data_IF_052474995361
#
_entry.id   IF_052474995361
#
_cell.length_a   1.000
_cell.length_b   1.000
_cell.length_c   1.000
_cell.angle_alpha   90.00
_cell.angle_beta   90.00
_cell.angle_gamma   90.00
#
_symmetry.space_group_name_H-M   'P 1'
#
loop_
_entity.id
_entity.type
_entity.pdbx_description
1 polymer ?
#
# COMPACT_ATOMS: atom_id res chain seq x y z
N UNK A 1 -5.77 52.57 -14.47
CA UNK A 1 -5.98 51.24 -13.30
C UNK A 1 -5.54 50.16 -13.73
N UNK A 2 -4.99 49.50 -13.03
CA UNK A 2 -4.38 48.63 -13.74
C UNK A 2 -4.38 47.27 -12.66
N UNK A 3 -5.09 46.28 -12.76
CA UNK A 3 -5.24 44.80 -11.80
C UNK A 3 -4.35 44.60 -11.54
N UNK A 4 -3.66 44.09 -10.45
CA UNK A 4 -2.68 43.10 -9.95
C UNK A 4 -3.11 41.88 -9.89
N UNK A 5 -2.73 40.82 -10.38
CA UNK A 5 -2.93 39.48 -9.68
C UNK A 5 -1.39 39.10 -9.52
N UNK A 6 -1.47 38.48 -8.03
CA UNK A 6 -0.33 37.96 -7.01
C UNK A 6 -0.20 37.07 -7.38
N UNK A 7 1.42 36.50 -7.89
CA UNK A 7 1.97 35.32 -8.25
C UNK A 7 2.58 34.93 -6.98
N UNK A 8 1.85 35.04 -6.15
CA UNK A 8 2.41 33.77 -4.87
C UNK A 8 1.31 32.85 -4.29
N UNK A 9 1.55 31.41 -5.10
CA UNK A 9 1.97 30.78 -3.85
C UNK A 9 2.86 29.09 -4.61
N UNK A 10 2.99 29.49 -5.63
CA UNK A 10 3.84 27.81 -6.09
C UNK A 10 4.95 28.00 -6.48
N UNK A 11 6.38 28.78 -6.12
CA UNK A 11 7.38 28.34 -6.65
C UNK A 11 8.45 28.25 -5.84
N UNK A 12 8.56 27.16 -4.99
CA UNK A 12 9.35 26.81 -4.01
C UNK A 12 10.29 26.82 -4.69
N UNK A 13 11.19 28.07 -4.17
CA UNK A 13 12.78 28.28 -4.49
C UNK A 13 13.91 26.93 -3.98
N UNK A 14 14.43 26.41 -5.35
CA UNK A 14 15.84 25.57 -4.90
C UNK A 14 15.80 24.88 -6.34
N UNK A 15 16.72 24.91 -7.09
CA UNK A 15 17.26 24.85 -7.95
C UNK A 15 17.50 25.39 -9.13
N UNK A 16 18.82 26.17 -9.39
CA UNK A 16 18.50 26.63 -10.85
C UNK A 16 19.29 25.51 -11.68
N UNK A 17 18.44 25.56 -13.14
CA UNK A 17 19.14 24.50 -13.77
C UNK A 17 20.71 24.97 -14.32
N UNK A 18 21.33 26.00 -13.91
CA UNK A 18 22.86 26.08 -13.99
C UNK A 18 23.91 24.77 -12.94
N UNK A 19 23.13 23.96 -12.26
CA UNK A 19 23.86 23.40 -11.42
C UNK A 19 24.14 21.30 -12.23
N UNK A 20 23.63 21.60 -13.36
CA UNK A 20 23.73 20.26 -13.90
C UNK A 20 25.11 19.98 -14.84
N UNK A 21 25.66 20.45 -14.71
CA UNK A 21 27.15 21.13 -15.99
C UNK A 21 28.46 20.70 -15.30
N UNK A 22 28.20 20.57 -13.86
CA UNK A 22 30.05 20.78 -13.37
C UNK A 22 30.09 19.48 -12.46
N UNK A 23 29.75 18.05 -13.12
CA UNK A 23 29.75 17.21 -12.11
C UNK A 23 30.52 16.05 -12.98
N UNK A 24 31.27 15.90 -13.84
CA UNK A 24 32.12 15.38 -14.74
C UNK A 24 33.52 14.78 -13.98
N UNK A 25 34.07 15.82 -13.10
CA UNK A 25 35.56 15.50 -13.21
C UNK A 25 36.11 15.69 -11.63
N UNK A 26 35.03 15.91 -10.31
CA UNK A 26 36.00 15.58 -9.05
C UNK A 26 35.55 14.62 -8.21
N UNK A 27 35.86 14.11 -7.44
CA UNK A 27 35.84 12.53 -7.07
C UNK A 27 35.80 13.33 -5.58
N UNK A 28 34.99 12.45 -4.35
CA UNK A 28 34.89 12.17 -3.14
C UNK A 28 34.52 13.73 -2.33
N UNK A 29 33.54 12.73 -0.87
CA UNK A 29 32.85 13.43 0.03
C UNK A 29 31.48 13.76 -1.10
N UNK A 30 30.59 13.23 -0.53
CA UNK A 30 29.17 13.46 0.17
C UNK A 30 28.36 12.33 0.62
N UNK A 31 28.88 11.89 2.16
CA UNK A 31 28.07 10.33 2.87
C UNK A 31 26.65 11.22 3.45
N UNK A 32 25.97 11.73 2.97
CA UNK A 32 24.76 11.93 3.80
C UNK A 32 24.03 10.63 3.94
N UNK A 33 23.90 10.12 5.26
CA UNK A 33 23.47 8.90 5.19
C UNK A 33 22.07 9.35 5.93
N UNK A 34 21.05 9.87 5.07
CA UNK A 34 19.56 10.21 5.16
C UNK A 34 18.88 8.90 4.67
N UNK A 35 18.67 8.00 6.16
CA UNK A 35 17.96 6.80 5.83
C UNK A 35 16.84 7.13 5.35
N UNK A 36 16.83 6.19 3.85
CA UNK A 36 15.94 5.63 3.01
C UNK A 36 14.96 5.07 3.38
N UNK A 37 14.13 5.32 4.41
CA UNK A 37 12.75 4.34 4.55
C UNK A 37 12.15 3.76 3.43
N UNK A 38 12.57 2.59 3.66
CA UNK A 38 11.97 1.41 2.15
C UNK A 38 10.83 1.42 2.37
N UNK A 39 10.21 2.69 1.34
CA UNK A 39 8.77 2.87 0.91
C UNK A 39 8.17 1.45 -0.23
N UNK A 40 8.83 0.38 0.26
CA UNK A 40 8.17 -0.75 -0.26
C UNK A 40 6.41 -1.10 -0.60
N UNK A 41 6.56 -0.97 -1.42
CA UNK A 41 4.80 -1.40 -1.86
C UNK A 41 4.92 -2.79 -2.18
N UNK A 42 3.69 -2.95 -1.84
CA UNK A 42 3.19 -4.51 -1.71
C UNK A 42 2.50 -4.87 -3.27
N UNK A 43 2.70 -5.63 -4.11
CA UNK A 43 2.46 -5.80 -5.38
C UNK A 43 2.22 -7.48 -5.53
N UNK A 44 0.73 -7.56 -5.56
CA UNK A 44 0.53 -9.24 -5.96
C UNK A 44 0.03 -8.54 -7.43
N UNK A 45 0.80 -9.75 -8.42
CA UNK A 45 0.17 -10.19 -9.83
C UNK A 45 -1.18 -10.70 -9.50
N UNK A 46 -2.49 -10.20 -10.42
CA UNK A 46 -3.38 -10.97 -10.61
C UNK A 46 -3.27 -11.80 -11.90
N UNK A 47 -3.02 -13.36 -12.08
CA UNK A 47 -3.48 -14.03 -12.77
C UNK A 47 -4.98 -14.23 -13.60
N UNK A 48 -5.53 -14.44 -14.58
CA UNK A 48 -6.52 -14.76 -15.07
C UNK A 48 -7.01 -15.87 -15.37
N UNK A 49 -6.18 -17.06 -15.15
CA UNK A 49 -6.42 -18.40 -14.92
C UNK A 49 -6.24 -19.13 -14.40
N UNK A 50 -7.32 -19.51 -14.07
CA UNK A 50 -7.81 -20.66 -13.11
C UNK A 50 -6.56 -22.10 -13.32
N UNK A 51 -5.79 -22.16 -13.99
CA UNK A 51 -5.00 -23.16 -13.63
C UNK A 51 -4.02 -23.10 -12.12
N UNK A 52 -4.76 -23.61 -11.39
CA UNK A 52 -3.97 -24.04 -9.91
C UNK A 52 -2.78 -24.62 -9.68
N UNK A 53 -1.64 -23.31 -10.61
CA UNK A 53 -0.15 -23.60 -10.19
C UNK A 53 -0.36 -22.52 -9.14
N UNK A 54 -0.17 -22.49 -8.41
CA UNK A 54 0.26 -21.45 -7.06
C UNK A 54 1.70 -20.98 -7.97
N UNK A 55 1.40 -19.46 -8.07
CA UNK A 55 2.80 -19.12 -8.68
C UNK A 55 3.45 -18.80 -7.34
N UNK A 56 4.84 -19.48 -7.51
CA UNK A 56 5.29 -19.85 -6.12
C UNK A 56 6.56 -18.43 -5.97
N UNK A 57 5.77 -17.28 -4.93
CA UNK A 57 6.60 -16.46 -4.69
C UNK A 57 6.32 -16.29 -2.71
N UNK A 58 5.30 -16.94 -1.95
CA UNK A 58 5.00 -16.66 -0.75
C UNK A 58 3.66 -17.59 -0.96
N UNK A 59 4.08 -18.83 0.15
CA UNK A 59 3.03 -19.54 0.07
C UNK A 59 1.64 -18.73 1.44
N UNK A 60 1.13 -17.91 0.99
CA UNK A 60 0.07 -17.07 1.60
C UNK A 60 -0.90 -17.24 0.68
N UNK A 61 -2.40 -16.99 1.11
CA UNK A 61 -3.27 -17.38 0.35
C UNK A 61 -4.52 -16.24 0.65
N UNK A 62 -4.37 -15.47 -0.04
CA UNK A 62 -5.38 -14.48 0.03
C UNK A 62 -7.11 -14.63 0.35
N UNK A 63 -7.93 -14.54 0.81
CA UNK A 63 -9.31 -14.54 1.31
C UNK A 63 -9.94 -13.51 1.16
N UNK A 64 -11.04 -13.40 0.31
CA UNK A 64 -12.11 -12.55 0.94
C UNK A 64 -14.09 -13.45 1.07
N UNK A 65 -13.97 -12.64 2.45
CA UNK A 65 -15.34 -13.32 2.98
C UNK A 65 -16.72 -11.78 3.69
N UNK A 66 -18.04 -12.05 3.50
CA UNK A 66 -18.99 -11.55 4.06
C UNK A 66 -19.20 -11.84 5.60
N UNK A 67 -19.52 -11.52 6.06
CA UNK A 67 -20.35 -11.11 7.54
C UNK A 67 -21.64 -10.14 7.84
N UNK A 68 -22.08 -10.73 8.27
CA UNK A 68 -23.44 -9.56 8.98
C UNK A 68 -22.77 -8.66 9.88
N UNK A 69 -23.23 -7.66 9.87
CA UNK A 69 -22.57 -6.62 11.15
C UNK A 69 -23.54 -6.76 12.15
N UNK A 70 -22.88 -7.78 12.94
CA UNK A 70 -23.33 -8.36 14.31
C UNK A 70 -21.98 -8.42 15.31
N UNK A 71 -22.34 -8.42 16.41
CA UNK A 71 -21.42 -8.04 18.07
C UNK A 71 -20.28 -9.88 18.02
N UNK A 72 -19.48 -10.11 17.73
CA UNK A 72 -19.20 -10.89 17.38
C UNK A 72 -18.76 -11.92 16.71
N UNK A 73 -19.34 -11.32 15.17
CA UNK A 73 -19.12 -12.19 14.16
C UNK A 73 -18.15 -12.17 13.67
N UNK A 74 -17.36 -11.37 13.56
CA UNK A 74 -15.55 -11.38 13.40
C UNK A 74 -15.03 -12.23 14.51
N UNK A 75 -14.99 -11.95 15.84
CA UNK A 75 -14.26 -13.25 16.55
C UNK A 75 -14.75 -15.31 16.18
N UNK A 76 -16.16 -15.21 15.20
CA UNK A 76 -16.33 -16.06 15.69
C UNK A 76 -15.82 -16.81 14.01
N UNK A 77 -15.57 -15.81 13.47
CA UNK A 77 -15.09 -16.65 11.91
C UNK A 77 -13.35 -16.10 12.23
N UNK A 78 -12.75 -15.49 13.06
CA UNK A 78 -10.91 -16.01 13.10
C UNK A 78 -11.24 -16.77 14.10
N UNK A 79 -12.13 -17.33 14.82
CA UNK A 79 -11.70 -18.76 15.51
C UNK A 79 -11.65 -19.58 14.52
N UNK A 80 -11.70 -19.65 13.25
CA UNK A 80 -11.66 -20.96 12.52
C UNK A 80 -10.16 -20.61 11.88
N UNK A 81 -9.50 -19.84 11.80
CA UNK A 81 -8.46 -19.79 11.47
C UNK A 81 -7.53 -20.04 12.61
N UNK A 82 -7.87 -19.60 13.83
CA UNK A 82 -7.15 -20.28 15.15
C UNK A 82 -7.14 -21.35 15.62
N UNK A 83 -8.25 -21.80 15.50
CA UNK A 83 -8.48 -23.46 15.38
C UNK A 83 -7.62 -24.28 14.42
N UNK A 84 -7.55 -23.86 13.33
CA UNK A 84 -6.45 -24.53 12.64
C UNK A 84 -5.25 -24.09 12.43
N UNK A 85 -4.82 -23.41 13.08
CA UNK A 85 -3.17 -22.83 13.47
C UNK A 85 -2.92 -22.15 12.08
N UNK A 86 -3.90 -21.45 11.10
CA UNK A 86 -3.41 -20.33 10.40
C UNK A 86 -2.56 -19.08 10.81
N UNK A 87 -1.74 -18.66 10.20
CA UNK A 87 -1.13 -17.45 10.64
C UNK A 87 -1.93 -16.31 9.90
N UNK A 88 -2.60 -15.58 9.91
CA UNK A 88 -3.16 -14.13 9.65
C UNK A 88 -2.01 -13.08 9.85
N UNK A 89 -1.53 -12.64 8.51
CA UNK A 89 -0.76 -11.32 8.58
C UNK A 89 -1.46 -10.34 8.46
N UNK A 90 -2.05 -10.01 7.61
CA UNK A 90 -3.62 -8.63 7.38
C UNK A 90 -4.88 -8.99 7.46
N UNK A 91 -5.56 -8.54 7.96
CA UNK A 91 -6.71 -8.65 8.43
C UNK A 91 -7.38 -6.81 7.83
N UNK A 92 -8.28 -6.60 7.09
CA UNK A 92 -9.09 -5.84 6.98
C UNK A 92 -10.21 -5.60 7.09
N UNK A 93 -11.18 -4.68 7.23
CA UNK A 93 -12.71 -4.40 7.28
C UNK A 93 -13.03 -3.57 6.35
N UNK A 94 -14.11 -3.83 5.55
CA UNK A 94 -14.86 -2.98 4.62
C UNK A 94 -16.46 -2.47 4.85
N UNK A 95 -17.07 -1.76 4.78
CA UNK A 95 -18.11 -1.74 4.25
C UNK A 95 -18.77 -2.44 3.25
N UNK A 96 -19.74 -3.28 2.83
CA UNK A 96 -20.09 -4.04 1.86
C UNK A 96 -20.85 -3.36 1.02
N UNK A 97 -20.49 -3.28 -0.12
CA UNK A 97 -21.01 -2.30 -1.30
C UNK A 97 -22.23 -2.87 -1.84
N UNK A 98 -22.51 -4.10 -1.68
CA UNK A 98 -23.80 -4.75 -2.27
C UNK A 98 -24.90 -5.60 -1.81
N UNK A 99 -24.64 -5.52 -0.14
CA UNK A 99 -25.42 -5.90 0.56
C UNK A 99 -25.32 -4.62 1.77
N UNK A 100 -26.70 -3.99 2.23
CA UNK A 100 -26.70 -3.03 3.36
C UNK A 100 -26.47 -3.92 4.41
N UNK A 101 -25.84 -3.18 5.79
CA UNK A 101 -25.84 -4.21 7.26
C UNK A 101 -24.77 -5.39 6.76
N UNK A 102 -23.83 -5.61 5.95
CA UNK A 102 -22.73 -6.72 5.49
C UNK A 102 -21.54 -6.09 5.70
N UNK A 103 -20.08 -6.22 6.42
CA UNK A 103 -18.81 -6.41 6.11
C UNK A 103 -18.02 -7.06 5.12
N UNK A 104 -17.52 -6.96 4.21
CA UNK A 104 -16.27 -7.29 3.63
C UNK A 104 -14.91 -7.29 4.52
N UNK A 105 -14.64 -8.89 4.59
CA UNK A 105 -13.24 -8.98 5.31
C UNK A 105 -12.19 -9.12 4.16
N UNK A 106 -11.52 -8.47 4.34
CA UNK A 106 -9.75 -9.23 3.66
C UNK A 106 -8.80 -10.07 4.39
N UNK A 107 -8.80 -11.32 4.02
CA UNK A 107 -7.32 -11.83 5.09
C UNK A 107 -6.41 -12.47 4.16
N UNK A 108 -4.94 -12.27 4.07
CA UNK A 108 -3.83 -12.79 3.77
C UNK A 108 -2.98 -13.50 5.31
#
# INVERSE_FOLDING_TARGET
AMMMFSSKYWSRRGMSLDSAMFDHQNQQQQRHTGGRMSRRTSFSPIDERADGESTAGSGETAVVFSLKNEVGCLVKALKLFQEKRVNLKHIESRMSRRVPNEVEIFAN
#
